data_IF_025481493819
#
_entry.id   IF_025481493819
#
_cell.length_a   1.000
_cell.length_b   1.000
_cell.length_c   1.000
_cell.angle_alpha   90.00
_cell.angle_beta   90.00
_cell.angle_gamma   90.00
#
_symmetry.space_group_name_H-M   'P 1'
#
loop_
_entity.id
_entity.type
_entity.pdbx_description
1 polymer ?
#
# COMPACT_ATOMS: atom_id res chain seq x y z
N UNK A 1 17.16 -9.36 14.54
CA UNK A 1 16.51 -10.87 14.15
C UNK A 1 15.44 -10.67 12.57
N UNK A 2 15.37 -11.28 11.45
CA UNK A 2 14.78 -10.63 10.36
C UNK A 2 13.25 -10.57 11.28
N UNK A 3 12.51 -9.35 11.09
CA UNK A 3 10.98 -9.60 11.41
C UNK A 3 10.47 -10.76 10.47
N UNK A 4 9.85 -11.76 10.77
CA UNK A 4 9.06 -12.53 10.03
C UNK A 4 7.50 -11.75 9.61
N UNK A 5 7.91 -10.73 8.08
CA UNK A 5 6.80 -10.24 8.20
C UNK A 5 6.16 -11.40 7.33
N UNK A 6 4.75 -11.64 7.27
CA UNK A 6 3.71 -12.81 7.01
C UNK A 6 3.81 -12.37 5.15
N UNK A 7 3.11 -13.81 4.18
CA UNK A 7 3.24 -13.07 3.12
C UNK A 7 2.38 -12.48 2.64
N UNK A 8 1.65 -12.42 2.80
CA UNK A 8 0.34 -11.43 2.40
C UNK A 8 0.57 -9.78 2.73
N UNK A 9 0.85 -9.70 3.94
CA UNK A 9 1.68 -8.32 3.98
C UNK A 9 2.83 -8.06 3.27
N UNK A 10 3.60 -8.80 2.83
CA UNK A 10 4.67 -8.69 1.65
C UNK A 10 3.80 -8.59 0.21
N UNK A 11 2.60 -9.20 0.03
CA UNK A 11 1.89 -8.89 -1.39
C UNK A 11 1.39 -7.88 -1.32
N UNK A 12 1.29 -6.88 -0.23
CA UNK A 12 0.27 -5.43 -0.35
C UNK A 12 1.59 -4.41 -0.25
N UNK A 13 2.65 -4.66 -0.24
CA UNK A 13 4.00 -3.96 -0.09
C UNK A 13 4.37 -4.08 -1.58
N UNK A 14 4.17 -5.32 -2.07
CA UNK A 14 4.76 -5.70 -3.41
C UNK A 14 3.52 -4.49 -4.09
N UNK A 15 2.36 -4.77 -3.80
CA UNK A 15 1.79 -4.25 -4.95
C UNK A 15 1.67 -2.89 -4.54
N UNK A 16 1.77 -2.23 -4.01
CA UNK A 16 2.16 -1.12 -3.45
C UNK A 16 3.24 0.06 -4.78
N UNK A 17 4.28 -0.93 -4.06
CA UNK A 17 5.79 -0.51 -4.60
C UNK A 17 5.84 -0.26 -6.02
N UNK A 18 5.07 -1.40 -6.96
CA UNK A 18 4.47 -2.08 -8.47
C UNK A 18 3.64 -0.91 -8.68
N UNK A 19 2.70 -0.61 -8.40
CA UNK A 19 1.43 0.40 -8.54
C UNK A 19 1.37 1.88 -7.92
N UNK A 20 2.59 2.27 -7.25
CA UNK A 20 2.54 3.55 -6.84
C UNK A 20 2.20 4.65 -6.95
N UNK A 21 2.75 5.05 -8.34
CA UNK A 21 2.21 6.15 -9.57
C UNK A 21 0.39 6.08 -9.72
N UNK A 22 -0.06 5.03 -10.02
CA UNK A 22 -1.50 4.68 -10.24
C UNK A 22 -2.13 4.79 -9.02
N UNK A 23 -1.83 4.54 -7.65
CA UNK A 23 -2.57 4.35 -6.30
C UNK A 23 -2.55 5.92 -6.04
N UNK A 24 -0.91 7.02 -6.19
CA UNK A 24 -1.03 8.30 -6.05
C UNK A 24 -1.89 9.21 -6.91
N UNK A 25 -2.35 8.94 -8.35
CA UNK A 25 -3.42 8.97 -9.26
C UNK A 25 -5.32 8.67 -8.65
N UNK A 26 -5.01 8.02 -8.01
CA UNK A 26 -6.30 7.43 -7.98
C UNK A 26 -7.03 8.29 -6.71
N UNK A 27 -5.80 8.44 -5.56
CA UNK A 27 -5.95 9.07 -4.38
C UNK A 27 -6.33 10.74 -5.35
N UNK A 28 -6.14 11.09 -6.20
CA UNK A 28 -6.37 12.51 -6.56
C UNK A 28 -7.15 12.84 -7.36
N UNK A 29 -7.75 11.95 -8.16
CA UNK A 29 -8.65 11.87 -9.22
C UNK A 29 -9.91 10.61 -9.61
N UNK A 30 -9.67 9.61 -8.13
CA UNK A 30 -10.75 8.37 -8.65
C UNK A 30 -12.15 8.69 -7.67
N UNK A 31 -12.93 8.25 -7.87
CA UNK A 31 -14.13 8.08 -6.73
C UNK A 31 -14.05 8.09 -5.37
N UNK A 32 -15.08 8.42 -4.80
CA UNK A 32 -14.44 8.39 -2.97
C UNK A 32 -14.53 6.72 -2.39
N UNK A 33 -14.93 5.80 -3.19
CA UNK A 33 -14.60 4.81 -2.62
C UNK A 33 -12.95 4.32 -3.24
N UNK A 34 -12.49 4.27 -5.02
CA UNK A 34 -11.71 4.30 -5.18
C UNK A 34 -10.52 4.85 -4.18
N UNK A 35 -10.42 6.34 -3.97
CA UNK A 35 -9.58 6.78 -3.09
C UNK A 35 -9.53 6.35 -2.12
N UNK A 36 -10.53 6.61 -0.88
CA UNK A 36 -10.43 5.75 0.63
C UNK A 36 -10.03 4.14 0.27
N UNK A 37 -10.10 3.21 -0.76
CA UNK A 37 -8.95 1.96 -1.22
C UNK A 37 -7.55 2.26 -1.19
N UNK A 38 -7.36 3.66 -2.23
CA UNK A 38 -5.85 3.80 -2.57
C UNK A 38 -5.28 4.44 -1.36
N UNK A 39 -5.43 5.06 -0.34
CA UNK A 39 -5.39 5.62 0.70
C UNK A 39 -4.64 4.11 1.49
N UNK A 40 -5.78 3.32 1.78
CA UNK A 40 -5.63 2.41 3.08
C UNK A 40 -4.58 1.17 2.19
N UNK A 41 -4.30 0.60 0.80
CA UNK A 41 -3.24 0.61 0.59
C UNK A 41 -1.85 0.70 0.84
N UNK A 42 -1.89 2.13 0.49
CA UNK A 42 -0.78 2.92 0.71
C UNK A 42 -0.58 3.01 2.16
N UNK A 43 -0.78 3.22 2.92
CA UNK A 43 -0.75 3.47 4.50
C UNK A 43 -0.27 1.77 4.74
N UNK A 44 -1.05 1.06 4.53
CA UNK A 44 -0.79 -0.80 5.48
C UNK A 44 0.70 -0.70 4.58
N UNK A 45 0.86 -0.58 3.05
CA UNK A 45 2.32 -0.86 3.27
C UNK A 45 3.53 0.31 3.55
N UNK A 46 3.17 1.26 4.04
CA UNK A 46 4.10 2.04 4.29
C UNK A 46 4.01 1.50 6.05
N UNK A 47 3.06 1.34 6.56
CA UNK A 47 3.26 0.65 7.91
C UNK A 47 3.67 -0.58 8.24
N UNK A 48 4.19 -1.36 7.27
CA UNK A 48 4.85 -2.82 6.82
C UNK A 48 6.37 -2.11 6.90
N UNK A 49 6.46 -1.27 6.08
CA UNK A 49 7.86 -0.85 5.31
C UNK A 49 8.34 -0.16 6.91
N UNK A 50 7.86 0.65 7.57
CA UNK A 50 8.20 1.51 8.71
C UNK A 50 8.82 0.37 9.53
N UNK A 51 8.12 -0.29 10.08
CA UNK A 51 8.06 -1.59 11.02
C UNK A 51 9.76 -2.02 10.72
N UNK A 52 9.83 -2.13 9.75
CA UNK A 52 11.83 -2.67 9.63
C UNK A 52 12.63 -1.63 9.70
#
# INVERSE_FOLDING_TARGET
MAKNIPDHAMRTVNFYLENRMWLEEIVKFGDDYSQAMAIEIIKKAKEILNQN
#
